data_IF_183948754483
#
_entry.id   IF_183948754483
#
_cell.length_a   1.000
_cell.length_b   1.000
_cell.length_c   1.000
_cell.angle_alpha   90.00
_cell.angle_beta   90.00
_cell.angle_gamma   90.00
#
_symmetry.space_group_name_H-M   'P 1'
#
loop_
_entity.id
_entity.type
_entity.pdbx_description
1 polymer ?
#
# COMPACT_ATOMS: atom_id res chain seq x y z
N UNK A 1 17.15 22.35 0.94
CA UNK A 1 18.23 22.20 -0.06
C UNK A 1 16.79 22.72 -1.03
N UNK A 2 17.38 23.57 -2.07
CA UNK A 2 16.29 24.24 -3.20
C UNK A 2 15.55 23.01 -4.12
N UNK A 3 14.82 23.34 -4.56
CA UNK A 3 13.81 22.09 -5.25
C UNK A 3 14.55 21.91 -6.56
N UNK A 4 14.89 20.97 -6.90
CA UNK A 4 14.74 20.36 -8.20
C UNK A 4 14.00 21.04 -9.63
N UNK A 5 14.60 21.32 -10.76
CA UNK A 5 13.34 21.50 -11.82
C UNK A 5 12.30 21.36 -12.37
N UNK A 6 12.41 20.10 -12.37
CA UNK A 6 11.23 19.28 -12.46
C UNK A 6 11.67 17.38 -11.82
N UNK A 7 10.70 16.60 -12.05
CA UNK A 7 11.03 15.11 -11.45
C UNK A 7 11.90 14.63 -12.72
N UNK A 8 12.27 14.87 -14.07
CA UNK A 8 13.37 14.52 -14.74
C UNK A 8 14.67 14.91 -14.64
N UNK A 9 14.94 16.18 -13.90
CA UNK A 9 16.00 16.36 -13.69
C UNK A 9 16.38 16.02 -11.92
N UNK A 10 15.26 15.66 -10.98
CA UNK A 10 15.75 14.72 -10.13
C UNK A 10 16.04 13.26 -10.54
N UNK A 11 15.33 12.85 -11.52
CA UNK A 11 15.50 11.42 -11.77
C UNK A 11 17.15 11.25 -11.88
N UNK A 12 17.26 12.00 -13.07
CA UNK A 12 19.16 12.10 -13.46
C UNK A 12 19.95 12.75 -12.31
N UNK A 13 19.78 13.47 -11.57
CA UNK A 13 20.57 13.88 -9.87
C UNK A 13 20.68 12.67 -9.31
N UNK A 14 19.05 11.56 -8.75
CA UNK A 14 19.18 10.33 -8.08
C UNK A 14 20.27 9.39 -9.06
N UNK A 15 20.10 9.10 -10.60
CA UNK A 15 21.18 8.07 -11.77
C UNK A 15 19.77 7.47 -11.45
N UNK A 16 18.84 7.29 -11.58
CA UNK A 16 17.84 5.85 -11.34
C UNK A 16 18.51 5.28 -12.57
N UNK A 17 18.77 3.93 -11.98
CA UNK A 17 18.94 3.02 -13.90
C UNK A 17 18.08 2.58 -14.47
N UNK A 18 17.58 2.31 -15.70
CA UNK A 18 16.54 1.95 -16.41
C UNK A 18 16.49 0.51 -15.72
N UNK A 19 15.83 -0.30 -16.15
CA UNK A 19 15.00 -1.68 -15.17
C UNK A 19 14.41 -2.42 -16.43
N UNK A 20 14.53 -3.76 -16.41
CA UNK A 20 14.18 -4.34 -17.71
C UNK A 20 14.79 -4.64 -18.81
N UNK A 21 16.32 -4.38 -18.89
CA UNK A 21 17.26 -4.40 -19.49
C UNK A 21 18.27 -5.39 -20.14
N UNK A 22 17.61 -6.20 -19.07
CA UNK A 22 18.60 -7.62 -19.21
C UNK A 22 20.19 -7.68 -18.53
N UNK A 23 20.54 -6.75 -18.17
CA UNK A 23 21.85 -6.01 -17.13
C UNK A 23 21.68 -7.34 -16.11
N UNK A 24 22.91 -7.76 -16.02
CA UNK A 24 23.14 -8.32 -15.06
C UNK A 24 24.31 -8.00 -14.02
N UNK A 25 24.34 -7.46 -12.70
CA UNK A 25 24.85 -7.01 -11.52
C UNK A 25 25.81 -8.09 -10.47
N UNK A 26 26.99 -7.49 -10.11
CA UNK A 26 27.40 -8.57 -9.34
C UNK A 26 27.82 -7.50 -7.97
N UNK A 27 27.42 -7.93 -7.14
CA UNK A 27 27.54 -7.30 -5.93
C UNK A 27 28.70 -8.55 -4.60
N UNK A 28 30.01 -8.08 -4.38
CA UNK A 28 30.59 -9.03 -3.71
C UNK A 28 30.21 -9.95 -3.83
N UNK A 29 29.82 -11.04 -4.86
CA UNK A 29 30.14 -12.47 -5.22
C UNK A 29 28.42 -13.05 -5.76
N UNK A 30 27.39 -12.08 -5.23
CA UNK A 30 25.97 -11.87 -5.37
C UNK A 30 25.63 -11.34 -6.77
N UNK A 31 25.30 -12.28 -7.62
CA UNK A 31 24.67 -12.16 -8.91
C UNK A 31 22.86 -11.67 -9.06
N UNK A 32 22.60 -10.78 -9.49
CA UNK A 32 21.18 -10.15 -9.98
C UNK A 32 21.15 -9.56 -11.09
N UNK A 33 19.96 -9.42 -11.65
CA UNK A 33 19.66 -8.51 -13.35
C UNK A 33 18.71 -7.38 -12.30
N UNK A 34 18.29 -6.88 -13.68
CA UNK A 34 17.34 -5.70 -13.84
C UNK A 34 16.41 -6.26 -14.02
N UNK A 35 15.72 -7.34 -14.16
CA UNK A 35 14.17 -7.67 -14.46
C UNK A 35 13.22 -7.97 -13.32
N UNK A 36 12.18 -7.32 -13.74
CA UNK A 36 11.52 -6.94 -12.70
C UNK A 36 10.78 -8.71 -12.60
N UNK A 37 9.98 -9.23 -11.42
CA UNK A 37 9.10 -10.22 -11.22
C UNK A 37 8.78 -9.98 -9.66
N UNK A 38 8.94 -11.26 -9.16
CA UNK A 38 7.99 -11.54 -7.91
C UNK A 38 8.88 -12.27 -7.50
N UNK A 39 9.37 -11.97 -6.34
CA UNK A 39 10.92 -12.24 -5.66
C UNK A 39 10.40 -12.48 -3.99
N UNK A 40 10.86 -14.21 -4.01
CA UNK A 40 10.44 -14.38 -2.99
C UNK A 40 11.29 -13.91 -1.25
N UNK A 41 10.74 -13.60 -0.07
CA UNK A 41 11.12 -13.49 0.97
C UNK A 41 10.25 -14.08 1.82
N UNK A 42 11.64 -14.38 2.46
CA UNK A 42 10.66 -15.39 4.07
C UNK A 42 10.55 -14.32 4.89
N UNK A 43 9.25 -14.20 5.77
CA UNK A 43 8.85 -13.47 6.89
C UNK A 43 10.32 -13.82 8.15
N UNK A 44 10.45 -12.63 8.69
CA UNK A 44 11.25 -12.25 10.12
C UNK A 44 10.83 -13.55 10.81
N UNK A 45 10.05 -13.92 11.38
CA UNK A 45 10.05 -15.10 12.26
C UNK A 45 9.82 -16.76 11.26
N UNK A 46 10.05 -16.77 9.89
CA UNK A 46 10.27 -17.54 8.95
C UNK A 46 8.76 -18.36 8.74
N UNK A 47 7.57 -17.54 9.24
CA UNK A 47 6.01 -18.69 9.07
C UNK A 47 5.61 -18.36 8.11
N UNK A 48 6.00 -17.47 6.99
CA UNK A 48 5.56 -17.60 6.10
C UNK A 48 6.28 -16.79 5.01
N UNK A 49 5.89 -17.02 3.30
CA UNK A 49 6.67 -15.95 2.01
C UNK A 49 5.65 -14.83 1.73
N UNK A 50 6.38 -13.86 1.37
CA UNK A 50 6.34 -12.86 1.09
C UNK A 50 6.46 -12.85 -0.83
N UNK A 51 5.52 -12.03 -1.48
CA UNK A 51 5.97 -12.01 -2.42
C UNK A 51 6.17 -10.65 -3.08
N UNK A 52 7.97 -10.19 -2.90
CA UNK A 52 7.88 -8.84 -3.17
C UNK A 52 7.91 -8.36 -5.00
N UNK A 53 6.91 -7.69 -5.46
CA UNK A 53 6.84 -7.32 -7.39
C UNK A 53 8.46 -6.26 -7.19
N UNK A 54 8.61 -6.36 -8.32
CA UNK A 54 9.86 -5.45 -8.87
C UNK A 54 11.70 -5.88 -8.56
N UNK A 55 12.14 -5.49 -8.96
CA UNK A 55 13.84 -6.46 -9.23
C UNK A 55 14.09 -6.80 -7.91
N UNK A 56 15.01 -7.91 -7.92
CA UNK A 56 15.47 -8.63 -6.97
C UNK A 56 15.88 -7.80 -5.94
N UNK A 57 16.82 -7.34 -6.16
CA UNK A 57 18.12 -6.17 -4.79
C UNK A 57 17.82 -4.61 -4.84
N UNK A 58 16.35 -4.05 -5.03
CA UNK A 58 16.01 -2.57 -4.92
C UNK A 58 16.51 -2.51 -3.50
N UNK A 59 17.76 -1.74 -3.21
CA UNK A 59 18.76 -1.54 -1.74
C UNK A 59 17.35 -0.13 -1.99
N UNK A 60 16.64 0.47 -2.63
CA UNK A 60 16.04 1.70 -2.16
C UNK A 60 14.84 1.95 -3.27
N UNK A 61 14.02 2.41 -2.02
CA UNK A 61 12.10 3.02 -2.16
C UNK A 61 11.49 4.00 -2.03
N UNK A 62 11.05 4.35 -2.83
CA UNK A 62 10.82 5.67 -2.80
C UNK A 62 9.13 5.48 -2.85
N UNK A 63 8.91 7.38 -2.33
CA UNK A 63 7.16 7.45 -2.08
C UNK A 63 7.21 9.00 -2.36
N UNK A 64 6.01 8.95 -3.29
CA UNK A 64 6.00 10.47 -4.51
C UNK A 64 4.61 10.95 -3.84
N UNK A 65 4.62 12.22 -3.73
CA UNK A 65 3.52 13.20 -3.19
C UNK A 65 3.29 14.52 -4.43
N UNK A 66 2.09 14.93 -4.99
CA UNK A 66 1.93 15.92 -5.39
C UNK A 66 2.43 17.08 -4.34
N UNK A 67 2.80 16.99 -3.68
CA UNK A 67 2.83 18.37 -2.56
C UNK A 67 3.58 17.90 -1.80
N UNK A 68 4.86 18.47 -0.87
CA UNK A 68 5.14 18.73 0.38
C UNK A 68 4.26 19.57 1.55
N UNK A 69 3.62 18.55 2.19
CA UNK A 69 2.60 19.24 3.04
C UNK A 69 3.42 19.29 4.11
N UNK A 70 4.52 19.65 4.21
CA UNK A 70 5.70 19.77 5.49
C UNK A 70 5.74 18.42 6.19
N UNK A 71 4.71 17.14 7.13
CA UNK A 71 4.99 16.15 7.19
C UNK A 71 4.49 14.93 5.95
N UNK A 72 4.67 13.64 6.57
CA UNK A 72 3.91 12.56 6.02
C UNK A 72 3.65 11.84 7.13
N UNK A 73 2.63 11.44 7.37
CA UNK A 73 1.65 11.11 8.59
C UNK A 73 1.10 9.77 8.04
N UNK A 74 0.73 8.58 8.41
CA UNK A 74 -0.15 7.45 7.84
C UNK A 74 -1.42 8.30 7.75
N UNK A 75 -2.33 7.14 7.21
CA UNK A 75 -3.73 7.28 6.97
C UNK A 75 -4.65 7.74 7.95
N UNK A 76 -4.39 6.68 9.46
CA UNK A 76 -4.94 7.14 10.70
C UNK A 76 -4.89 8.56 11.18
N UNK A 77 -3.03 8.85 11.02
CA UNK A 77 -3.06 10.21 11.61
C UNK A 77 -3.30 11.56 11.03
N UNK A 78 -4.04 11.36 9.82
CA UNK A 78 -4.69 12.20 9.39
C UNK A 78 -5.84 12.06 9.53
N UNK A 79 -6.26 11.84 10.90
CA UNK A 79 -7.74 11.91 10.81
C UNK A 79 -8.05 13.38 11.81
N UNK A 80 -8.59 13.98 11.75
CA UNK A 80 -8.65 15.23 12.24
C UNK A 80 -9.24 15.17 13.55
N UNK A 81 -10.37 14.38 14.04
CA UNK A 81 -11.25 14.56 15.31
C UNK A 81 -11.15 13.05 16.02
N UNK A 82 -11.27 12.77 16.86
CA UNK A 82 -11.43 11.23 17.31
C UNK A 82 -12.78 10.36 16.74
N UNK A 83 -13.76 11.33 16.08
CA UNK A 83 -15.00 10.79 15.09
C UNK A 83 -14.49 10.30 13.79
N UNK A 84 -13.32 11.10 13.41
CA UNK A 84 -12.93 10.40 11.70
C UNK A 84 -11.90 9.09 12.30
N UNK A 85 -11.13 9.26 13.35
CA UNK A 85 -9.99 8.01 13.44
C UNK A 85 -11.33 6.74 13.66
N UNK A 86 -12.23 6.92 14.94
CA UNK A 86 -12.92 6.28 15.24
C UNK A 86 -14.08 5.33 13.86
N UNK A 87 -14.17 6.51 13.12
CA UNK A 87 -15.31 5.89 11.82
C UNK A 87 -13.70 5.06 10.92
N UNK A 88 -12.44 5.57 10.53
CA UNK A 88 -11.64 4.66 9.68
C UNK A 88 -11.75 3.24 10.24
N UNK A 89 -11.11 3.09 11.93
CA UNK A 89 -11.17 2.11 12.36
C UNK A 89 -12.20 1.26 12.12
N UNK A 90 -13.58 1.61 12.52
CA UNK A 90 -14.50 0.67 12.18
C UNK A 90 -14.99 0.27 10.08
N UNK A 91 -14.54 1.43 9.35
CA UNK A 91 -14.15 0.64 7.95
C UNK A 91 -13.04 -0.09 7.60
N UNK A 92 -12.19 0.04 8.50
CA UNK A 92 -11.13 -0.93 8.20
C UNK A 92 -11.65 -2.48 9.01
N UNK A 93 -12.73 -2.66 10.04
CA UNK A 93 -13.04 -3.82 10.38
C UNK A 93 -13.64 -4.51 9.60
N UNK A 94 -14.47 -3.64 9.10
CA UNK A 94 -15.70 -4.20 8.35
C UNK A 94 -15.42 -4.47 6.58
N UNK A 95 -13.75 -4.07 6.14
CA UNK A 95 -13.38 -4.28 5.10
C UNK A 95 -12.67 -5.38 5.15
N UNK A 96 -11.52 -5.42 6.29
CA UNK A 96 -10.71 -7.00 7.20
C UNK A 96 -11.64 -8.07 6.98
N UNK A 97 -13.08 -8.02 7.44
CA UNK A 97 -13.90 -8.79 8.27
C UNK A 97 -14.66 -9.55 6.66
N UNK A 98 -14.93 -8.45 5.68
CA UNK A 98 -15.50 -8.94 4.14
C UNK A 98 -14.31 -9.43 3.64
N UNK A 99 -13.15 -9.30 3.43
CA UNK A 99 -12.18 -9.74 2.87
C UNK A 99 -11.62 -10.89 3.53
N UNK A 100 -12.08 -11.64 4.41
CA UNK A 100 -11.61 -13.02 5.07
C UNK A 100 -12.61 -13.87 4.63
N UNK A 101 -14.04 -13.42 3.85
CA UNK A 101 -14.86 -14.12 2.83
C UNK A 101 -14.50 -13.95 1.58
N UNK A 102 -13.73 -13.69 1.01
CA UNK A 102 -13.33 -13.37 -0.37
C UNK A 102 -12.02 -14.67 -1.21
N UNK A 103 -12.89 -15.51 -1.83
CA UNK A 103 -12.59 -16.21 -2.62
C UNK A 103 -11.34 -16.46 -2.95
N UNK A 104 -10.42 -15.61 -3.73
CA UNK A 104 -9.46 -15.94 -3.93
C UNK A 104 -8.35 -15.68 -2.43
N UNK A 105 -9.04 -15.50 -1.24
CA UNK A 105 -8.04 -14.90 0.04
C UNK A 105 -8.56 -16.50 0.86
N UNK A 106 -9.65 -17.04 0.41
CA UNK A 106 -9.66 -18.68 1.34
C UNK A 106 -9.00 -19.62 0.32
N UNK A 107 -8.92 -19.28 -1.00
CA UNK A 107 -7.99 -20.19 -1.89
C UNK A 107 -6.68 -20.24 -1.52
N UNK A 108 -5.80 -18.78 -1.69
CA UNK A 108 -4.51 -18.66 -1.52
C UNK A 108 -3.97 -18.75 0.47
N UNK A 109 -4.67 -18.95 1.01
CA UNK A 109 -4.41 -19.70 2.21
C UNK A 109 -4.18 -20.95 2.45
N UNK A 110 -4.70 -21.30 1.76
CA UNK A 110 -4.62 -22.94 1.32
C UNK A 110 -2.79 -23.52 0.45
N UNK A 111 -2.33 -22.61 -0.04
CA UNK A 111 -1.36 -22.47 -1.37
C UNK A 111 0.14 -22.64 -0.49
N UNK A 112 0.68 -23.05 -0.56
CA UNK A 112 2.00 -22.98 -0.28
C UNK A 112 2.88 -22.92 -0.91
N UNK A 113 4.39 -22.20 -0.98
CA UNK A 113 5.33 -22.27 -0.94
C UNK A 113 6.54 -22.80 -0.68
N UNK A 114 6.98 -23.88 -0.59
CA UNK A 114 8.33 -24.68 0.15
C UNK A 114 7.84 -24.68 1.27
N UNK A 115 6.48 -25.04 1.56
CA UNK A 115 5.72 -26.03 3.01
C UNK A 115 5.23 -24.48 3.54
N UNK A 116 5.75 -23.69 3.39
CA UNK A 116 5.07 -22.15 3.88
C UNK A 116 3.77 -21.59 3.38
N UNK A 117 2.84 -21.03 3.51
CA UNK A 117 1.48 -20.21 3.58
C UNK A 117 2.23 -18.86 3.20
N UNK A 118 1.40 -18.43 2.01
CA UNK A 118 1.68 -16.88 1.83
C UNK A 118 1.30 -16.06 3.05
N UNK A 119 1.80 -14.72 3.13
CA UNK A 119 1.94 -13.57 4.00
C UNK A 119 1.02 -12.98 2.90
N UNK A 120 0.28 -12.47 3.88
CA UNK A 120 -0.72 -11.92 3.56
C UNK A 120 -1.42 -10.89 4.45
N UNK A 121 -0.96 -9.64 4.35
CA UNK A 121 -1.14 -8.08 4.93
C UNK A 121 -2.54 -7.30 4.66
N UNK A 122 -3.76 -7.37 5.46
CA UNK A 122 -5.23 -6.80 5.07
C UNK A 122 -4.89 -5.41 5.26
N UNK A 123 -4.01 -5.24 6.58
CA UNK A 123 -4.28 -3.48 6.51
C UNK A 123 -3.46 -2.82 5.15
N UNK A 124 -2.36 -3.47 4.63
CA UNK A 124 -2.05 -3.42 3.66
C UNK A 124 -2.83 -3.40 2.23
N UNK A 125 -3.07 -4.59 2.27
CA UNK A 125 -4.14 -4.65 0.96
C UNK A 125 -5.40 -3.65 1.25
N UNK A 126 -6.12 -3.47 2.46
CA UNK A 126 -6.54 -1.84 2.51
C UNK A 126 -6.25 -0.43 2.69
N UNK A 127 -5.15 -0.76 2.28
CA UNK A 127 -4.43 1.20 2.07
C UNK A 127 -4.45 1.23 0.28
N UNK A 128 -4.40 0.03 0.08
CA UNK A 128 -4.55 0.20 -1.81
C UNK A 128 -5.84 0.52 -2.05
N UNK A 129 -6.78 -0.16 -1.48
CA UNK A 129 -8.17 -0.03 -1.89
C UNK A 129 -8.75 1.20 -1.15
N UNK A 130 -8.00 2.08 -0.85
CA UNK A 130 -8.36 3.33 -0.28
C UNK A 130 -8.63 3.68 0.92
N UNK A 131 -8.53 2.95 2.24
CA UNK A 131 -8.57 3.11 3.69
C UNK A 131 -7.74 3.40 4.39
N UNK A 132 -8.01 3.82 5.66
CA UNK A 132 -7.16 4.68 5.97
C UNK A 132 -6.36 3.60 7.62
N UNK A 133 -4.79 3.37 6.90
CA UNK A 133 -4.01 2.85 8.08
C UNK A 133 -2.69 3.27 8.60
N UNK A 134 -2.34 2.63 9.18
CA UNK A 134 -1.36 3.15 9.79
C UNK A 134 0.29 2.86 8.86
N UNK A 135 -0.06 2.36 7.88
CA UNK A 135 0.70 2.05 6.43
C UNK A 135 1.18 3.91 6.19
N UNK A 136 2.33 4.10 5.60
CA UNK A 136 2.31 4.52 4.06
C UNK A 136 3.56 3.88 3.16
N UNK A 137 2.64 4.08 2.02
CA UNK A 137 3.06 3.00 0.72
C UNK A 137 4.49 3.72 -0.04
N UNK A 138 5.17 3.08 -0.46
CA UNK A 138 6.37 2.86 -0.45
C UNK A 138 6.42 1.79 -1.98
N UNK A 139 7.90 2.21 -2.85
CA UNK A 139 7.60 1.50 -3.93
C UNK A 139 8.96 1.20 -4.72
N UNK A 140 9.13 -0.01 -4.82
CA UNK A 140 10.77 0.04 -5.30
C UNK A 140 10.94 0.44 -6.53
N UNK A 141 10.15 0.68 -7.69
CA UNK A 141 9.72 1.44 -8.63
C UNK A 141 9.69 2.76 -9.08
N UNK A 142 10.54 3.53 -9.33
CA UNK A 142 10.61 4.82 -9.58
C UNK A 142 9.59 5.73 -9.84
N UNK A 143 9.13 4.99 -11.37
CA UNK A 143 8.36 5.54 -12.55
C UNK A 143 7.16 5.77 -12.17
N UNK A 144 6.68 4.37 -10.55
CA UNK A 144 5.66 4.20 -10.03
C UNK A 144 5.66 5.36 -8.82
N UNK A 145 6.54 5.45 -8.26
CA UNK A 145 6.47 6.93 -7.27
C UNK A 145 6.72 8.00 -8.04
N UNK A 146 6.66 8.11 -8.99
CA UNK A 146 7.01 9.29 -9.83
C UNK A 146 5.34 9.65 -10.72
N UNK A 147 4.48 8.74 -10.46
CA UNK A 147 2.85 8.62 -11.09
C UNK A 147 2.14 9.38 -9.92
N UNK A 148 2.24 8.67 -8.63
CA UNK A 148 1.69 9.37 -7.25
C UNK A 148 2.28 11.13 -6.91
N UNK A 149 3.64 11.33 -7.22
CA UNK A 149 4.44 12.07 -7.26
C UNK A 149 3.78 13.33 -8.11
N UNK A 150 3.52 13.48 -9.18
CA UNK A 150 2.74 13.86 -10.58
C UNK A 150 1.53 14.23 -11.25
N UNK A 151 0.19 12.86 -10.08
CA UNK A 151 -0.89 13.00 -10.82
C UNK A 151 -1.60 13.48 -9.63
N UNK A 152 -2.68 14.52 -9.78
CA UNK A 152 -3.72 14.59 -8.94
C UNK A 152 -5.22 13.86 -8.87
N UNK A 153 -5.81 13.09 -8.31
CA UNK A 153 -7.27 12.44 -7.99
C UNK A 153 -8.16 13.74 -7.93
N UNK A 154 -8.94 13.75 -9.33
CA UNK A 154 -10.05 14.38 -9.52
C UNK A 154 -11.61 13.40 -9.22
N UNK A 155 -11.97 14.17 -7.79
CA UNK A 155 -12.85 13.23 -7.55
C UNK A 155 -14.36 13.30 -8.14
N UNK A 156 -14.60 14.36 -9.56
CA UNK A 156 -15.79 14.99 -10.00
C UNK A 156 -15.42 13.58 -11.08
N UNK A 157 -14.67 13.09 -11.43
CA UNK A 157 -13.96 13.03 -13.01
C UNK A 157 -13.68 11.12 -12.44
N UNK A 158 -13.68 11.43 -11.05
CA UNK A 158 -13.16 9.86 -10.73
C UNK A 158 -11.88 9.06 -11.34
N UNK A 159 -10.77 10.12 -11.70
CA UNK A 159 -9.66 9.92 -12.48
C UNK A 159 -8.23 10.60 -12.13
N UNK A 160 -7.22 9.88 -12.31
CA UNK A 160 -6.13 10.54 -11.96
C UNK A 160 -5.82 11.96 -13.14
N UNK A 161 -5.35 12.96 -13.13
CA UNK A 161 -5.37 13.77 -13.75
C UNK A 161 -3.93 14.60 -13.71
N UNK A 162 -3.10 14.98 -14.98
CA UNK A 162 -1.68 15.50 -14.50
C UNK A 162 -1.69 16.71 -14.10
N UNK A 163 -0.41 16.16 -13.00
CA UNK A 163 0.15 17.86 -12.42
C UNK A 163 0.30 18.91 -13.18
N UNK A 164 -0.02 20.16 -13.31
CA UNK A 164 0.08 21.65 -13.97
C UNK A 164 1.10 22.12 -12.77
N UNK A 165 1.78 22.78 -13.98
CA UNK A 165 2.89 24.23 -12.95
C UNK A 165 2.03 24.58 -12.04
N UNK A 166 2.65 24.79 -10.56
CA UNK A 166 2.05 25.50 -9.74
C UNK A 166 2.86 25.71 -8.46
N UNK A 167 2.72 26.64 -7.90
CA UNK A 167 3.40 27.14 -6.66
C UNK A 167 4.18 26.12 -5.90
N UNK A 168 3.32 24.90 -5.10
CA UNK A 168 3.67 23.83 -4.43
C UNK A 168 4.51 23.01 -4.91
N UNK A 169 4.90 22.37 -4.72
CA UNK A 169 6.29 21.72 -4.90
C UNK A 169 6.23 19.93 -4.45
N UNK A 170 6.11 19.73 -5.78
CA UNK A 170 6.32 17.72 -5.52
C UNK A 170 7.31 17.47 -4.62
N UNK A 171 7.00 16.26 -4.10
CA UNK A 171 7.70 15.52 -3.21
C UNK A 171 8.18 14.64 -3.38
N UNK A 172 9.60 14.03 -3.51
CA UNK A 172 9.47 12.59 -3.56
C UNK A 172 10.67 12.06 -2.32
N UNK A 173 10.10 11.12 -1.71
CA UNK A 173 11.00 10.19 -0.66
C UNK A 173 11.58 9.19 -1.10
N UNK A 174 13.03 9.34 -0.39
CA UNK A 174 13.94 8.06 -0.86
C UNK A 174 14.05 7.82 0.38
N UNK A 175 13.55 5.95 0.61
CA UNK A 175 14.51 5.28 2.26
C UNK A 175 15.36 4.06 1.63
N UNK A 176 15.64 3.91 2.16
CA UNK A 176 16.75 2.76 2.29
C UNK A 176 16.17 1.39 3.44
N UNK A 177 15.28 0.56 3.22
CA UNK A 177 14.55 0.02 4.11
C UNK A 177 15.12 -1.06 4.57
N UNK A 178 16.52 -0.93 4.64
CA UNK A 178 17.32 -2.23 5.07
C UNK A 178 17.54 -2.40 6.62
N UNK A 179 16.90 -1.55 7.74
CA UNK A 179 16.67 -1.11 9.23
C UNK A 179 15.43 -1.51 9.69
N UNK A 180 14.58 -0.85 8.49
CA UNK A 180 13.29 -1.66 8.73
C UNK A 180 12.70 -2.79 8.66
N UNK A 181 13.49 -3.36 7.84
CA UNK A 181 13.23 -5.29 7.82
C UNK A 181 13.48 -5.57 8.98
N UNK A 182 14.35 -5.58 10.06
CA UNK A 182 14.26 -6.29 11.01
C UNK A 182 13.95 -5.40 11.94
N UNK A 183 13.32 -6.75 12.63
CA UNK A 183 12.43 -6.62 14.14
C UNK A 183 13.10 -5.73 15.27
N UNK A 184 12.10 -4.64 16.05
CA UNK A 184 12.52 -3.97 16.76
C UNK A 184 11.82 -4.52 18.44
N UNK A 185 12.84 -5.35 19.09
CA UNK A 185 11.98 -5.54 20.24
C UNK A 185 11.14 -6.96 20.08
N UNK A 186 10.04 -7.02 20.31
CA UNK A 186 8.39 -7.69 20.29
C UNK A 186 7.46 -7.02 18.76
N UNK A 187 8.18 -5.89 18.34
CA UNK A 187 7.21 -5.23 17.28
C UNK A 187 7.66 -5.91 16.10
N UNK A 188 6.79 -6.01 15.22
CA UNK A 188 7.14 -6.55 14.01
C UNK A 188 7.80 -5.42 13.17
N UNK A 189 8.65 -5.91 12.13
CA UNK A 189 8.90 -4.68 10.89
C UNK A 189 8.61 -3.70 10.92
N UNK A 190 9.19 -2.38 10.43
CA UNK A 190 7.93 -1.55 10.26
C UNK A 190 7.66 -1.72 8.58
N UNK A 191 8.77 -2.03 7.63
CA UNK A 191 8.86 -3.30 6.31
C UNK A 191 7.73 -3.79 6.40
N UNK A 192 7.25 -4.09 5.04
CA UNK A 192 6.15 -5.51 4.87
C UNK A 192 5.98 -5.30 3.55
N UNK A 193 6.69 -6.08 2.48
CA UNK A 193 5.90 -6.29 1.23
C UNK A 193 4.88 -6.88 1.00
N UNK A 194 4.03 -5.75 0.40
CA UNK A 194 2.58 -5.51 0.09
C UNK A 194 2.77 -6.59 -1.08
N UNK A 195 2.98 -5.97 -2.27
CA UNK A 195 3.08 -6.52 -3.73
C UNK A 195 1.82 -7.84 -4.22
N UNK A 196 2.18 -8.81 -4.38
CA UNK A 196 1.30 -9.71 -5.13
C UNK A 196 0.63 -10.57 -3.64
N UNK A 197 -0.54 -10.24 -3.62
CA UNK A 197 -1.23 -10.73 -2.35
C UNK A 197 -2.70 -11.30 -2.50
N UNK A 198 -3.33 -12.56 -3.87
CA UNK A 198 -4.01 -12.65 -4.44
C UNK A 198 -4.62 -10.98 -5.38
N UNK A 199 -4.22 -10.42 -5.08
CA UNK A 199 -5.28 -9.06 -5.56
C UNK A 199 -3.43 -8.28 -6.95
N UNK A 200 -4.45 -7.88 -7.39
CA UNK A 200 -3.88 -7.07 -8.82
C UNK A 200 -2.86 -5.58 -8.50
N UNK A 201 -3.73 -4.82 -7.44
CA UNK A 201 -3.61 -3.58 -7.89
C UNK A 201 -2.19 -3.25 -6.68
N UNK A 202 -2.18 -3.85 -5.66
CA UNK A 202 -0.24 -3.79 -4.73
C UNK A 202 0.71 -4.56 -6.03
N UNK A 203 0.47 -5.74 -6.48
CA UNK A 203 1.22 -5.70 -7.34
C UNK A 203 1.83 -4.91 -8.41
N UNK A 204 0.81 -4.18 -9.32
CA UNK A 204 1.04 -3.30 -10.26
C UNK A 204 1.57 -1.99 -9.74
N UNK A 205 1.52 -1.48 -8.43
CA UNK A 205 1.78 -0.39 -7.79
C UNK A 205 3.60 -1.01 -7.30
N UNK A 206 3.89 -1.96 -7.23
CA UNK A 206 4.91 -2.73 -6.78
C UNK A 206 5.22 -2.12 -4.98
N UNK A 207 4.17 -2.39 -4.56
CA UNK A 207 3.65 -2.23 -3.14
C UNK A 207 4.55 -2.50 -2.28
N UNK A 208 4.78 -1.92 -1.33
CA UNK A 208 4.92 -2.14 -0.04
C UNK A 208 5.06 -0.80 0.88
N UNK A 209 4.54 -1.52 2.48
CA UNK A 209 4.33 -1.09 3.46
C UNK A 209 5.59 -0.88 4.66
N UNK A 210 5.69 0.68 4.76
CA UNK A 210 6.32 1.43 6.08
C UNK A 210 5.49 2.10 7.01
N UNK A 211 5.36 0.87 7.94
CA UNK A 211 4.26 1.32 8.93
C UNK A 211 4.74 2.15 10.29
N UNK A 212 4.22 3.21 10.75
CA UNK A 212 4.43 4.33 11.29
C UNK A 212 3.92 3.73 12.65
N UNK A 213 4.38 4.53 13.77
CA UNK A 213 4.21 4.55 15.01
C UNK A 213 3.04 5.60 15.25
N UNK A 214 2.77 5.59 15.76
CA UNK A 214 0.90 6.72 16.31
C UNK A 214 2.09 7.83 16.41
N UNK A 215 1.41 9.03 15.84
CA UNK A 215 2.53 10.51 15.26
C UNK A 215 3.41 10.42 15.01
N UNK A 216 4.10 9.26 14.29
CA UNK A 216 5.15 9.12 13.59
C UNK A 216 5.21 9.88 12.34
N UNK A 217 6.55 11.00 11.90
CA UNK A 217 6.60 11.38 10.90
C UNK A 217 7.45 10.58 9.62
N UNK A 218 6.96 9.89 8.87
CA UNK A 218 7.88 9.62 7.77
C UNK A 218 8.72 10.08 7.42
N UNK A 219 8.91 11.46 7.15
CA UNK A 219 10.02 12.34 6.67
C UNK A 219 10.99 12.90 7.41
N UNK A 220 10.68 12.31 8.95
CA UNK A 220 11.90 12.57 9.90
C UNK A 220 12.84 10.97 10.51
N UNK A 221 12.22 10.31 9.83
CA UNK A 221 12.65 8.99 9.61
C UNK A 221 13.92 8.43 9.50
N UNK A 222 15.04 8.05 10.00
CA UNK A 222 16.14 8.77 9.94
C UNK A 222 16.82 7.98 8.49
N UNK A 223 16.41 6.81 8.05
CA UNK A 223 16.88 6.30 7.15
C UNK A 223 15.99 7.68 5.71
N UNK A 224 15.20 8.09 5.76
CA UNK A 224 14.87 8.72 4.70
C UNK A 224 14.85 10.64 4.00
N UNK A 225 15.35 10.31 2.91
CA UNK A 225 15.87 11.52 2.36
C UNK A 225 14.38 12.03 1.95
N UNK A 226 14.39 13.33 1.75
CA UNK A 226 13.35 14.18 1.17
C UNK A 226 14.26 15.16 -0.16
N UNK A 227 13.18 15.07 -1.21
CA UNK A 227 13.49 15.73 -2.31
C UNK A 227 12.79 16.40 -2.97
N UNK A 228 12.69 17.77 -3.13
CA UNK A 228 11.34 18.69 -3.50
C UNK A 228 11.87 18.65 -5.13
N UNK A 229 10.96 19.26 -6.20
CA UNK A 229 10.63 19.21 -7.37
C UNK A 229 9.75 20.28 -7.79
N UNK A 230 9.76 20.48 -9.21
CA UNK A 230 9.04 21.80 -9.69
C UNK A 230 7.84 20.93 -10.31
N UNK A 231 6.59 21.26 -10.55
CA UNK A 231 5.89 20.77 -11.44
C UNK A 231 5.84 21.03 -13.05
N UNK A 232 6.05 20.50 -13.84
CA UNK A 232 6.09 20.70 -14.88
C UNK A 232 4.99 19.89 -15.71
N UNK A 233 4.25 20.45 -16.81
CA UNK A 233 3.49 19.49 -17.40
C UNK A 233 3.68 19.03 -18.37
N UNK A 234 4.54 19.08 -19.10
CA UNK A 234 5.11 18.31 -19.92
C UNK A 234 5.47 16.69 -19.49
N UNK A 235 5.76 16.97 -18.11
CA UNK A 235 6.55 15.65 -17.39
C UNK A 235 5.87 14.91 -16.82
N UNK A 236 4.37 15.44 -16.27
CA UNK A 236 3.46 15.01 -15.56
C UNK A 236 2.49 14.32 -16.44
N UNK A 237 2.20 14.66 -17.79
CA UNK A 237 1.65 14.25 -19.40
C UNK A 237 2.36 13.02 -19.69
N UNK A 238 3.69 12.73 -19.49
CA UNK A 238 4.47 11.56 -20.38
C UNK A 238 4.45 10.69 -19.32
N UNK A 239 4.15 11.10 -17.93
CA UNK A 239 4.26 9.82 -16.58
C UNK A 239 2.81 9.52 -16.65
N UNK A 240 1.88 10.58 -17.27
CA UNK A 240 0.50 9.86 -17.29
C UNK A 240 -0.10 8.91 -18.27
N UNK A 241 0.43 9.39 -19.56
CA UNK A 241 0.66 8.87 -20.72
C UNK A 241 1.09 6.93 -20.42
N UNK A 242 2.66 7.05 -19.88
CA UNK A 242 3.17 5.68 -19.59
C UNK A 242 2.48 4.91 -19.15
N UNK A 243 1.53 5.29 -17.88
CA UNK A 243 0.45 4.28 -16.97
C UNK A 243 -0.75 4.17 -17.43
N UNK A 244 -1.14 5.04 -18.84
CA UNK A 244 -2.40 4.85 -19.13
C UNK A 244 -3.66 5.75 -18.27
N UNK A 245 -2.92 6.67 -17.96
CA UNK A 245 -3.93 7.51 -17.22
C UNK A 245 -3.87 7.03 -15.75
N UNK A 246 -3.18 5.84 -15.44
CA UNK A 246 -3.19 4.95 -14.07
C UNK A 246 -4.43 3.86 -14.08
N UNK A 247 -5.31 3.40 -15.36
CA UNK A 247 -5.37 2.65 -15.58
C UNK A 247 -4.32 0.70 -15.18
N UNK A 248 -3.61 1.28 -15.54
CA UNK A 248 -2.36 0.09 -15.20
C UNK A 248 -1.54 -0.24 -14.16
N UNK A 249 -1.97 1.03 -13.09
CA UNK A 249 -1.69 0.84 -11.81
C UNK A 249 -3.18 0.80 -10.51
N UNK A 250 -4.00 0.91 -11.39
CA UNK A 250 -5.64 0.62 -10.46
C UNK A 250 -6.54 -0.08 -11.63
N UNK A 251 -5.93 -1.58 -11.87
CA UNK A 251 -6.96 -2.36 -12.48
C UNK A 251 -8.25 -2.59 -11.71
N UNK A 252 -9.16 -2.76 -12.46
CA UNK A 252 -10.46 -3.15 -12.06
C UNK A 252 -10.82 -4.28 -11.33
N UNK A 253 -11.39 -4.14 -10.36
CA UNK A 253 -11.04 -5.56 -9.57
C UNK A 253 -12.56 -5.87 -8.42
N UNK A 254 -13.51 -6.38 -7.97
CA UNK A 254 -14.31 -6.74 -7.06
C UNK A 254 -14.09 -6.26 -5.74
N UNK A 255 -12.65 -6.50 -5.47
CA UNK A 255 -12.34 -6.03 -3.99
C UNK A 255 -12.45 -4.40 -3.99
N UNK A 256 -12.26 -3.61 -5.13
CA UNK A 256 -12.25 -2.22 -5.55
C UNK A 256 -13.95 -1.83 -5.44
N UNK A 257 -14.64 -2.40 -5.50
CA UNK A 257 -16.04 -2.22 -5.63
C UNK A 257 -16.62 -2.54 -3.88
N UNK A 258 -16.38 -3.31 -3.41
CA UNK A 258 -16.36 -4.11 -1.94
C UNK A 258 -15.64 -2.61 -1.15
N UNK A 259 -14.60 -2.45 -1.64
CA UNK A 259 -13.92 -1.08 -0.69
C UNK A 259 -14.82 -0.22 -0.70
N UNK A 260 -15.40 0.37 -2.26
CA UNK A 260 -16.79 1.55 -1.94
C UNK A 260 -17.58 1.37 -1.33
N UNK A 261 -18.11 0.24 -1.26
CA UNK A 261 -19.71 0.11 -0.27
C UNK A 261 -18.78 0.02 0.95
N UNK A 262 -18.00 -0.36 1.34
CA UNK A 262 -17.32 -0.08 2.83
C UNK A 262 -17.09 1.48 3.23
N UNK A 263 -16.87 2.34 1.97
CA UNK A 263 -16.45 3.58 2.37
C UNK A 263 -17.75 4.47 2.28
N UNK A 264 -18.85 3.71 1.41
CA UNK A 264 -20.42 4.32 1.48
C UNK A 264 -21.33 3.60 2.71
N UNK A 265 -20.68 2.74 3.72
CA UNK A 265 -21.61 2.33 4.70
C UNK A 265 -22.11 3.66 5.27
N UNK A 266 -23.85 3.33 6.18
CA UNK A 266 -24.24 3.85 7.10
C UNK A 266 -24.72 3.42 8.24
N UNK A 267 -24.54 2.16 8.34
CA UNK A 267 -25.23 0.97 8.95
C UNK A 267 -23.75 -0.04 9.86
N UNK A 268 -24.11 -0.20 11.05
CA UNK A 268 -22.92 -0.98 11.49
C UNK A 268 -23.36 -1.43 12.55
N UNK A 269 -23.13 -2.77 13.19
CA UNK A 269 -23.42 -3.61 14.23
C UNK A 269 -22.48 -3.57 15.30
N UNK A 270 -23.28 -4.11 15.98
CA UNK A 270 -22.54 -3.79 17.57
C UNK A 270 -21.40 -4.67 17.91
N UNK A 271 -21.18 -5.63 17.33
CA UNK A 271 -19.68 -6.39 17.06
C UNK A 271 -19.01 -5.61 16.13
N UNK A 272 -18.94 -5.00 15.10
CA UNK A 272 -18.06 -3.86 14.31
C UNK A 272 -17.74 -2.94 15.08
N UNK A 273 -18.76 -1.98 16.17
CA UNK A 273 -18.29 -1.10 16.84
C UNK A 273 -17.86 -1.53 17.93
N UNK A 274 -17.62 -2.68 18.62
CA UNK A 274 -16.95 -2.51 19.72
C UNK A 274 -15.64 -3.01 19.06
N UNK A 275 -15.32 -4.12 18.13
CA UNK A 275 -13.75 -4.12 17.75
C UNK A 275 -13.17 -2.78 17.00
N UNK A 276 -14.12 -1.82 16.65
CA UNK A 276 -13.35 -0.48 16.28
C UNK A 276 -13.27 -0.07 17.80
N UNK A 277 -13.65 0.07 18.89
CA UNK A 277 -13.36 0.63 19.92
C UNK A 277 -12.50 0.14 20.46
N UNK A 278 -12.22 -1.32 20.32
CA UNK A 278 -10.56 -1.90 20.97
C UNK A 278 -9.93 -1.41 20.14
N UNK A 279 -9.91 -1.62 19.31
CA UNK A 279 -8.61 -0.48 18.04
C UNK A 279 -8.45 1.18 18.25
N UNK A 280 -9.48 1.66 18.44
CA UNK A 280 -9.36 3.01 19.19
C UNK A 280 -8.56 3.38 20.57
N UNK A 281 -9.33 2.29 21.17
CA UNK A 281 -8.32 2.11 22.89
C UNK A 281 -6.84 1.72 22.77
N UNK A 282 -6.11 0.70 21.59
CA UNK A 282 -4.80 0.40 21.99
C UNK A 282 -4.61 1.49 21.45
N UNK A 283 -4.98 2.16 20.55
CA UNK A 283 -4.32 3.43 19.88
C UNK A 283 -4.12 4.49 20.72
N UNK A 284 -5.56 4.62 21.51
CA UNK A 284 -5.17 6.42 22.21
C UNK A 284 -4.80 6.34 23.44
N UNK A 285 -4.80 4.79 24.09
CA UNK A 285 -4.66 4.62 25.32
C UNK A 285 -6.30 4.95 25.94
N UNK A 286 -7.50 5.45 25.53
CA UNK A 286 -8.66 5.41 26.30
C UNK A 286 -9.38 4.85 25.76
N UNK A 287 -10.23 4.18 26.56
CA UNK A 287 -12.17 3.40 26.13
C UNK A 287 -13.20 4.44 25.90
N UNK A 288 -13.46 4.61 24.42
CA UNK A 288 -15.14 5.37 24.69
C UNK A 288 -16.09 4.74 25.44
N UNK A 289 -16.69 5.81 25.91
CA UNK A 289 -18.27 4.92 26.49
C UNK A 289 -19.30 4.60 25.21
N UNK A 290 -20.46 4.57 25.43
CA UNK A 290 -21.63 3.85 24.71
C UNK A 290 -22.25 5.32 24.22
N UNK A 291 -22.20 6.14 25.04
CA UNK A 291 -23.03 7.63 24.67
C UNK A 291 -22.09 8.54 23.42
N UNK A 292 -20.64 8.68 23.89
CA UNK A 292 -19.62 8.74 22.86
C UNK A 292 -19.81 8.13 21.87
N UNK A 293 -19.73 6.92 21.58
CA UNK A 293 -19.66 5.71 20.37
C UNK A 293 -20.88 6.51 19.54
N UNK A 294 -22.35 6.36 20.27
CA UNK A 294 -23.11 6.84 19.87
C UNK A 294 -23.61 8.37 18.80
N UNK A 295 -22.82 9.21 19.70
CA UNK A 295 -22.51 10.60 19.21
C UNK A 295 -21.57 11.01 17.84
N UNK A 296 -20.71 9.67 17.88
CA UNK A 296 -19.35 9.68 17.11
C UNK A 296 -20.24 8.94 15.16
N UNK A 297 -20.93 8.21 15.73
CA UNK A 297 -21.80 7.17 14.84
C UNK A 297 -22.76 8.49 14.11
N UNK A 298 -23.62 9.05 15.13
CA UNK A 298 -24.79 10.55 14.73
C UNK A 298 -23.49 11.45 13.87
N UNK A 299 -22.93 12.34 14.33
CA UNK A 299 -21.90 13.32 13.23
C UNK A 299 -21.63 12.12 12.06
N UNK A 300 -21.05 11.20 12.26
CA UNK A 300 -20.38 10.22 10.98
C UNK A 300 -22.03 9.76 9.67
N UNK A 301 -23.34 10.32 10.26
CA UNK A 301 -24.37 10.05 9.65
C UNK A 301 -24.70 8.32 9.51
N UNK A 302 -24.26 7.94 10.49
CA UNK A 302 -24.19 6.72 10.53
C UNK A 302 -24.81 6.08 11.61
N UNK A 303 -25.57 4.58 12.03
CA UNK A 303 -26.71 4.00 12.84
C UNK A 303 -26.03 2.59 13.41
N UNK A 304 -26.30 2.10 14.42
CA UNK A 304 -26.89 0.63 14.83
C UNK A 304 -27.41 -0.16 14.19
N UNK A 305 -27.43 -1.12 13.81
CA UNK A 305 -28.30 -2.23 13.15
C UNK A 305 -27.57 -3.40 13.97
N UNK A 306 -29.06 -4.63 13.73
CA UNK A 306 -28.84 -5.79 14.13
C UNK A 306 -27.90 -6.93 13.43
N UNK A 307 -27.82 -6.64 12.10
CA UNK A 307 -27.57 -7.01 11.03
C UNK A 307 -26.78 -6.26 9.86
N UNK A 308 -25.98 -6.09 9.01
CA UNK A 308 -25.52 -5.39 8.25
C UNK A 308 -25.53 -6.39 6.79
N UNK A 309 -26.01 -5.67 5.60
CA UNK A 309 -26.27 -6.01 4.46
C UNK A 309 -24.96 -6.45 3.73
N UNK A 310 -23.83 -5.73 3.89
CA UNK A 310 -22.70 -6.26 3.00
C UNK A 310 -22.38 -7.13 2.84
N UNK A 311 -23.02 -7.90 3.89
CA UNK A 311 -22.23 -9.88 3.52
C UNK A 311 -23.57 -10.39 4.10
N UNK A 312 -23.39 -11.62 3.02
CA UNK A 312 -22.71 -11.65 1.63
C UNK A 312 -22.40 -11.08 0.81
N UNK A 313 -21.28 -10.89 0.26
CA UNK A 313 -20.69 -9.61 -0.98
C UNK A 313 -20.84 -10.63 -1.90
N UNK A 314 -21.61 -10.53 -2.84
CA UNK A 314 -21.41 -11.07 -4.78
C UNK A 314 -20.00 -10.67 -5.26
N UNK A 315 -19.10 -11.23 -5.11
CA UNK A 315 -17.37 -11.24 -5.07
C UNK A 315 -17.52 -11.65 -6.88
N UNK A 316 -18.79 -11.75 -7.71
CA UNK A 316 -18.58 -12.28 -9.30
C UNK A 316 -17.20 -13.17 -9.28
N UNK A 317 -16.74 -14.10 -8.61
CA UNK A 317 -15.27 -15.05 -8.82
C UNK A 317 -15.50 -15.70 -9.31
N UNK A 318 -14.64 -15.87 -10.29
CA UNK A 318 -14.36 -16.68 -11.19
C UNK A 318 -13.25 -17.43 -10.86
N UNK A 319 -13.53 -19.11 -10.34
CA UNK A 319 -12.87 -19.89 -9.77
C UNK A 319 -11.35 -20.12 -11.24
N UNK A 320 -11.80 -20.28 -12.28
CA UNK A 320 -10.96 -20.66 -13.22
C UNK A 320 -10.28 -20.03 -13.76
N UNK A 321 -10.46 -18.48 -13.90
CA UNK A 321 -9.38 -17.27 -14.49
C UNK A 321 -8.59 -17.12 -12.94
N UNK A 322 -8.88 -17.36 -11.83
CA UNK A 322 -8.20 -17.38 -10.90
C UNK A 322 -7.01 -18.16 -10.59
N UNK A 323 -7.47 -19.48 -11.38
CA UNK A 323 -6.40 -20.89 -11.06
C UNK A 323 -5.57 -20.67 -11.74
N UNK A 324 -5.70 -20.02 -13.41
CA UNK A 324 -4.74 -20.15 -14.62
C UNK A 324 -3.71 -18.95 -14.10
N UNK A 325 -4.22 -17.48 -13.66
CA UNK A 325 -3.60 -16.49 -12.82
C UNK A 325 -2.57 -17.38 -11.58
N UNK A 326 -2.65 -17.35 -11.44
CA UNK A 326 -2.09 -18.51 -10.38
C UNK A 326 -0.92 -19.20 -10.72
N UNK A 327 -1.68 -20.17 -11.22
CA UNK A 327 -0.76 -21.09 -12.79
C UNK A 327 0.49 -19.81 -13.02
N UNK A 328 0.19 -18.58 -13.92
CA UNK A 328 1.08 -17.54 -14.27
C UNK A 328 2.00 -17.32 -13.77
N UNK A 329 1.61 -16.65 -12.47
CA UNK A 329 2.25 -16.01 -10.92
C UNK A 329 3.08 -16.76 -10.74
N UNK A 330 2.78 -18.12 -10.40
CA UNK A 330 3.90 -19.54 -10.19
C UNK A 330 5.45 -19.19 -11.03
N UNK A 331 4.69 -18.83 -12.46
CA UNK A 331 6.19 -19.02 -13.57
C UNK A 331 7.06 -18.24 -13.49
N UNK A 332 6.36 -17.00 -12.66
CA UNK A 332 6.90 -15.49 -12.70
C UNK A 332 7.75 -15.63 -11.40
N UNK A 333 7.79 -16.75 -10.22
CA UNK A 333 8.49 -16.82 -9.13
C UNK A 333 9.30 -17.12 -9.11
N UNK A 334 10.25 -15.98 -8.97
CA UNK A 334 11.86 -16.10 -8.65
C UNK A 334 12.75 -16.19 -7.04
N UNK A 335 13.03 -17.19 -7.41
CA UNK A 335 13.52 -17.51 -5.98
C UNK A 335 15.58 -18.10 -6.07
N UNK A 336 15.89 -17.21 -4.74
CA UNK A 336 17.63 -16.98 -4.84
C UNK A 336 17.70 -18.33 -3.43
N UNK A 337 18.08 -19.59 -4.69
CA UNK A 337 18.57 -20.90 -4.22
C UNK A 337 19.87 -20.53 -3.48
N UNK A 338 20.54 -20.38 -1.82
CA UNK A 338 21.75 -20.62 -1.73
C UNK A 338 22.17 -22.00 -2.14
N UNK A 339 23.26 -21.95 -2.94
CA UNK A 339 24.21 -22.82 -3.26
C UNK A 339 24.77 -23.49 -2.08
N UNK A 340 24.46 -24.84 -1.38
CA UNK A 340 25.24 -25.25 -0.44
C UNK A 340 26.26 -25.67 -0.42
N UNK A 341 27.45 -24.96 -0.04
CA UNK A 341 28.71 -25.18 -0.55
C UNK A 341 28.63 -26.73 0.28
#
# INVERSE_FOLDING_TARGET
>A
MTAFKNLNALKTHLQIPPINTGERFNYRGIVFDDIEGLHTMGSADASCVHLRAGVEWALVEYRGQVCDYGECLSGLDRCQTDADLFDALLRNGVFEAGLQTHPALVRMRRVTFDEKPFCIDQQGVAQHYGLATDYVDITPNFDVASFFATQQWNDKTQRYEPMQACLKKGVMYRITPAIAILPHGDEPPAYTPIGWQPFERPEQQRANGYRLAVGEDFSKVQTVTKFRFDHNWEVSKQIYDQFEGGDLLFPHDPLAEFADHVKALTHFTQAQINEASEKFARRKGLTPDNETHQAWLTQKGCCLVDENTLTPFNWRFDEHAFEQKLEEMSKQIRVRRTISV
#
